data_IF_000948979941
#
_entry.id   IF_000948979941
#
_cell.length_a   1.000
_cell.length_b   1.000
_cell.length_c   1.000
_cell.angle_alpha   90.00
_cell.angle_beta   90.00
_cell.angle_gamma   90.00
#
_symmetry.space_group_name_H-M   'P 1'
#
loop_
_entity.id
_entity.type
_entity.pdbx_description
1 polymer ?
#
# COMPACT_ATOMS: atom_id res chain seq x y z
N UNK A 1 20.81 -0.16 -6.75
CA UNK A 1 20.36 -1.42 -6.39
C UNK A 1 18.99 -1.18 -7.39
N UNK A 2 18.74 -1.90 -8.57
CA UNK A 2 17.58 -1.95 -9.54
C UNK A 2 16.82 -3.05 -9.25
N UNK A 3 15.64 -2.75 -8.65
CA UNK A 3 14.85 -3.86 -8.43
C UNK A 3 13.85 -4.31 -9.96
N UNK A 4 13.54 -5.32 -10.52
CA UNK A 4 12.76 -5.44 -11.66
C UNK A 4 11.41 -5.10 -11.18
N UNK A 5 10.64 -4.20 -11.99
CA UNK A 5 9.50 -3.71 -12.10
C UNK A 5 8.30 -4.60 -11.78
N UNK A 6 8.53 -6.02 -12.13
CA UNK A 6 7.46 -6.51 -11.92
C UNK A 6 7.53 -7.35 -10.32
N UNK A 7 8.80 -7.21 -9.78
CA UNK A 7 8.94 -7.82 -8.57
C UNK A 7 8.28 -6.30 -7.12
N UNK A 8 8.64 -4.92 -8.41
CA UNK A 8 8.38 -4.15 -7.34
C UNK A 8 6.37 -3.93 -7.34
N UNK A 9 5.87 -4.37 -8.22
CA UNK A 9 4.78 -4.80 -8.13
C UNK A 9 4.12 -5.67 -7.57
N UNK A 10 4.79 -6.86 -7.03
CA UNK A 10 4.33 -7.96 -6.23
C UNK A 10 4.35 -7.33 -4.77
N UNK A 11 5.54 -6.70 -4.40
CA UNK A 11 5.58 -6.24 -3.29
C UNK A 11 5.02 -5.31 -2.99
N UNK A 12 4.09 -4.11 -4.10
CA UNK A 12 3.08 -3.34 -3.65
C UNK A 12 1.85 -4.28 -3.21
N UNK A 13 1.21 -4.99 -3.84
CA UNK A 13 0.16 -6.37 -4.16
C UNK A 13 0.03 -6.45 -2.86
N UNK A 14 1.31 -7.22 -2.22
CA UNK A 14 1.65 -7.64 -0.75
C UNK A 14 1.30 -6.63 0.31
N UNK A 15 2.20 -5.41 0.15
CA UNK A 15 1.81 -4.45 1.02
C UNK A 15 0.63 -3.98 1.44
N UNK A 16 -0.47 -3.98 0.07
CA UNK A 16 -1.58 -3.57 -0.32
C UNK A 16 -2.76 -4.21 0.62
N UNK A 17 -2.45 -5.90 0.77
CA UNK A 17 -3.31 -6.73 1.10
C UNK A 17 -4.28 -7.17 0.08
N UNK A 18 -3.61 -6.73 -1.22
CA UNK A 18 -4.42 -7.11 -2.72
C UNK A 18 -4.07 -8.27 -3.42
N UNK A 19 -3.47 -9.02 -3.27
CA UNK A 19 -2.83 -10.15 -4.14
C UNK A 19 -3.87 -11.15 -4.51
N UNK A 20 -5.06 -11.58 -4.55
CA UNK A 20 -5.57 -12.09 -4.97
C UNK A 20 -6.69 -10.92 -6.02
N UNK A 21 -6.81 -9.98 -6.00
CA UNK A 21 -6.93 -8.95 -6.69
C UNK A 21 -5.79 -9.08 -7.92
N UNK A 22 -4.73 -8.44 -7.89
CA UNK A 22 -3.87 -8.84 -8.57
C UNK A 22 -3.76 -9.82 -9.29
N UNK A 23 -3.99 -11.12 -9.11
CA UNK A 23 -3.89 -12.42 -9.45
C UNK A 23 -5.09 -12.55 -10.82
N UNK A 24 -6.73 -11.88 -9.76
CA UNK A 24 -6.96 -11.86 -10.83
C UNK A 24 -7.25 -11.00 -12.27
N UNK A 25 -6.45 -9.68 -12.30
CA UNK A 25 -6.13 -8.97 -13.01
C UNK A 25 -5.29 -10.02 -14.36
N UNK A 26 -4.35 -10.52 -13.46
CA UNK A 26 -3.07 -11.54 -14.64
C UNK A 26 -2.57 -10.50 -15.67
N UNK A 27 -1.53 -9.13 -14.56
CA UNK A 27 -0.92 -8.60 -15.85
C UNK A 27 0.74 -8.99 -15.73
N UNK A 28 1.34 -9.07 -16.51
CA UNK A 28 2.81 -9.19 -16.16
C UNK A 28 3.78 -8.40 -16.69
N UNK A 29 4.56 -7.96 -16.73
CA UNK A 29 5.20 -6.49 -16.88
C UNK A 29 5.83 -7.55 -18.30
N UNK A 30 6.02 -6.15 -19.56
CA UNK A 30 7.05 -6.61 -20.31
C UNK A 30 8.34 -5.96 -20.09
N UNK A 31 9.68 -6.53 -20.98
CA UNK A 31 10.59 -6.11 -20.56
C UNK A 31 11.17 -4.74 -20.61
N UNK A 32 10.68 -3.92 -21.22
CA UNK A 32 10.73 -1.94 -21.24
C UNK A 32 9.59 -1.50 -20.61
N UNK A 33 8.98 -2.51 -20.06
CA UNK A 33 7.99 -1.50 -19.07
C UNK A 33 8.46 -0.75 -17.76
N UNK A 34 7.78 0.36 -17.56
CA UNK A 34 8.28 1.36 -16.67
C UNK A 34 7.32 0.54 -15.37
N UNK A 35 7.54 1.40 -14.27
CA UNK A 35 6.44 0.64 -12.91
C UNK A 35 5.27 1.45 -13.33
N UNK A 36 5.36 2.85 -14.50
CA UNK A 36 4.08 3.30 -14.53
C UNK A 36 3.37 3.12 -15.71
N UNK A 37 4.10 1.98 -16.81
CA UNK A 37 3.41 1.43 -18.18
C UNK A 37 2.81 0.18 -17.17
N UNK A 38 3.63 -0.30 -16.31
CA UNK A 38 2.59 -1.58 -15.87
C UNK A 38 1.49 -1.62 -14.61
N UNK A 39 1.54 -0.11 -14.48
CA UNK A 39 0.70 0.17 -13.43
C UNK A 39 -0.87 0.62 -14.14
N UNK A 40 -0.16 1.38 -15.44
CA UNK A 40 -1.00 2.00 -16.35
C UNK A 40 -1.89 0.59 -16.89
N UNK A 41 -1.05 -0.32 -17.43
CA UNK A 41 -2.04 -1.75 -17.88
C UNK A 41 -2.78 -2.04 -16.68
N UNK A 42 -2.19 -2.34 -15.55
CA UNK A 42 -3.15 -2.92 -14.43
C UNK A 42 -4.35 -2.27 -14.41
N UNK A 43 -4.66 -0.91 -14.27
CA UNK A 43 -5.71 -0.12 -14.58
C UNK A 43 -6.44 0.13 -15.43
N UNK A 44 -5.73 -0.36 -16.69
CA UNK A 44 -6.41 -0.61 -18.13
C UNK A 44 -7.51 -1.48 -18.08
N UNK A 45 -6.45 -2.96 -17.51
CA UNK A 45 -7.64 -3.98 -17.53
C UNK A 45 -8.77 -3.86 -16.37
N UNK A 46 -8.33 -3.60 -15.15
CA UNK A 46 -9.06 -3.47 -14.21
C UNK A 46 -10.13 -2.35 -14.61
N UNK A 47 -10.06 -1.80 -15.30
CA UNK A 47 -11.26 -0.88 -15.22
C UNK A 47 -12.06 -1.19 -16.16
N UNK A 48 -11.17 -1.82 -17.57
CA UNK A 48 -12.38 -2.79 -18.77
C UNK A 48 -13.02 -3.90 -17.68
N UNK A 49 -12.64 -4.18 -17.25
CA UNK A 49 -13.57 -5.30 -16.34
C UNK A 49 -14.08 -4.98 -15.26
N UNK A 50 -14.24 -3.98 -14.49
CA UNK A 50 -15.31 -2.95 -14.16
C UNK A 50 -16.24 -2.23 -14.93
N UNK A 51 -15.63 -1.89 -16.08
CA UNK A 51 -16.99 -1.30 -17.29
C UNK A 51 -17.46 -2.75 -17.71
N UNK A 52 -17.23 -3.45 -17.41
CA UNK A 52 -17.71 -4.87 -18.21
C UNK A 52 -18.86 -4.94 -17.15
N UNK A 53 -18.67 -5.02 -16.04
CA UNK A 53 -19.44 -5.46 -14.82
C UNK A 53 -20.67 -4.56 -14.39
N UNK A 54 -20.34 -3.39 -14.70
CA UNK A 54 -21.01 -2.13 -14.29
C UNK A 54 -20.65 -1.29 -13.61
N UNK A 55 -20.41 0.14 -13.76
CA UNK A 55 -19.77 1.20 -12.66
C UNK A 55 -20.39 1.21 -11.42
N UNK A 56 -20.15 1.19 -10.29
CA UNK A 56 -20.17 1.78 -9.15
C UNK A 56 -21.28 2.53 -9.38
N UNK A 57 -22.63 2.88 -8.21
CA UNK A 57 -23.47 3.58 -8.62
C UNK A 57 -23.86 3.85 -7.33
N UNK A 58 -24.39 5.04 -7.09
CA UNK A 58 -24.68 5.46 -5.86
C UNK A 58 -26.06 6.62 -5.49
N UNK A 59 -26.73 6.49 -4.59
CA UNK A 59 -27.58 7.76 -4.40
C UNK A 59 -27.08 8.79 -4.27
N UNK A 60 -27.41 10.15 -5.17
CA UNK A 60 -26.83 11.52 -4.86
C UNK A 60 -27.97 12.02 -5.02
N UNK A 61 -28.03 12.86 -3.68
CA UNK A 61 -28.75 14.06 -3.28
C UNK A 61 -28.64 15.04 -4.71
N UNK A 62 -30.40 15.07 -5.43
CA UNK A 62 -30.88 16.28 -6.55
C UNK A 62 -31.11 17.12 -5.87
N UNK A 63 -31.38 18.00 -6.19
CA UNK A 63 -32.37 18.87 -5.80
C UNK A 63 -32.82 20.06 -7.81
N UNK A 64 -33.90 19.96 -6.94
CA UNK A 64 -34.40 20.54 -9.12
C UNK A 64 -36.05 21.04 -8.88
N UNK A 65 -36.15 22.12 -9.55
CA UNK A 65 -37.41 22.78 -9.31
C UNK A 65 -38.48 22.61 -11.21
N UNK A 66 -38.72 21.58 -10.20
CA UNK A 66 -39.76 20.64 -11.23
C UNK A 66 -41.42 21.25 -11.34
N UNK A 67 -42.10 20.66 -12.09
CA UNK A 67 -43.76 20.86 -12.31
C UNK A 67 -44.23 19.34 -11.33
N UNK A 68 -43.49 18.48 -11.23
CA UNK A 68 -44.13 17.55 -10.96
C UNK A 68 -43.64 16.98 -9.35
N UNK A 69 -44.28 16.62 -8.10
CA UNK A 69 -43.70 16.23 -6.89
C UNK A 69 -43.24 14.93 -6.79
N UNK A 70 -41.50 15.04 -7.08
CA UNK A 70 -40.90 14.04 -6.61
C UNK A 70 -40.00 13.83 -5.24
N UNK A 71 -39.71 12.84 -4.55
CA UNK A 71 -39.29 12.90 -3.71
C UNK A 71 -39.77 13.80 -2.14
N UNK A 72 -38.97 14.61 -1.73
CA UNK A 72 -38.83 15.60 -0.86
C UNK A 72 -39.37 17.16 -1.03
N UNK A 73 -40.03 17.32 -0.93
CA UNK A 73 -40.85 18.54 -1.25
C UNK A 73 -40.14 20.17 -0.49
N UNK A 74 -39.24 20.96 -1.04
CA UNK A 74 -38.69 21.70 -0.40
C UNK A 74 -39.45 23.24 -0.29
N UNK A 75 -40.24 22.95 0.96
CA UNK A 75 -41.88 24.02 1.02
C UNK A 75 -40.73 25.48 0.90
N UNK A 76 -39.98 25.49 1.68
CA UNK A 76 -39.11 26.71 2.24
C UNK A 76 -38.72 27.65 1.02
N UNK A 77 -37.93 26.93 0.24
CA UNK A 77 -37.71 27.27 -1.21
C UNK A 77 -38.56 27.66 -2.16
N UNK A 78 -39.42 26.71 -1.89
CA UNK A 78 -40.69 27.02 -3.14
C UNK A 78 -41.39 28.27 -2.63
N UNK A 79 -41.23 28.59 -2.05
CA UNK A 79 -42.58 29.70 -1.34
C UNK A 79 -41.41 30.97 -1.76
N UNK A 80 -40.08 31.54 -0.99
CA UNK A 80 -39.29 32.13 -1.12
C UNK A 80 -38.90 32.39 -2.45
N UNK A 81 -38.79 31.47 -3.40
CA UNK A 81 -38.65 31.59 -4.85
C UNK A 81 -40.05 31.59 -5.74
N UNK A 82 -41.05 32.15 -5.13
CA UNK A 82 -42.44 32.08 -5.38
C UNK A 82 -42.75 30.68 -6.80
N UNK A 83 -42.57 29.82 -6.47
CA UNK A 83 -42.97 28.74 -7.87
C UNK A 83 -43.90 28.49 -7.94
N UNK A 84 -44.43 28.26 -7.13
CA UNK A 84 -45.76 27.12 -6.85
C UNK A 84 -46.87 27.85 -7.69
N UNK A 85 -47.29 29.48 -7.84
CA UNK A 85 -47.75 30.13 -8.31
C UNK A 85 -47.78 29.28 -10.40
N UNK A 86 -46.30 28.96 -10.43
CA UNK A 86 -46.04 28.60 -11.47
C UNK A 86 -46.15 27.08 -12.13
N UNK A 87 -46.44 26.36 -11.09
CA UNK A 87 -47.52 24.87 -10.88
C UNK A 87 -45.90 23.77 -10.34
N UNK A 88 -44.90 24.94 -9.94
CA UNK A 88 -43.61 24.56 -9.79
C UNK A 88 -43.31 24.44 -8.33
N UNK A 89 -42.33 23.42 -8.26
CA UNK A 89 -41.60 23.06 -6.84
C UNK A 89 -40.55 22.94 -6.44
N UNK A 90 -39.91 23.17 -5.32
CA UNK A 90 -38.30 23.36 -5.48
C UNK A 90 -38.35 21.17 -4.63
N UNK A 91 -37.76 20.52 -4.96
CA UNK A 91 -38.37 18.89 -4.72
C UNK A 91 -36.72 18.67 -4.81
N UNK A 92 -36.22 17.74 -3.34
CA UNK A 92 -34.83 17.05 -3.45
C UNK A 92 -35.54 15.32 -3.28
N UNK A 93 -34.69 14.51 -4.64
CA UNK A 93 -34.72 13.47 -4.33
C UNK A 93 -33.63 12.44 -4.75
N UNK A 94 -33.01 11.25 -3.94
CA UNK A 94 -32.12 10.72 -4.58
C UNK A 94 -32.12 9.93 -5.97
N UNK A 95 -31.05 10.25 -6.80
CA UNK A 95 -30.67 10.11 -8.21
C UNK A 95 -29.46 8.83 -7.99
N UNK A 96 -29.93 7.85 -8.79
CA UNK A 96 -28.83 6.85 -8.70
C UNK A 96 -28.19 6.96 -10.11
N UNK A 97 -26.94 7.28 -9.90
CA UNK A 97 -25.72 7.88 -10.50
C UNK A 97 -24.43 7.20 -10.71
N UNK A 98 -23.61 7.28 -11.99
CA UNK A 98 -22.64 6.56 -11.89
C UNK A 98 -20.95 7.87 -11.57
N UNK A 99 -21.86 9.04 -10.86
CA UNK A 99 -20.81 10.28 -10.80
C UNK A 99 -20.54 10.12 -9.05
N UNK A 100 -20.11 8.96 -9.08
CA UNK A 100 -19.73 8.77 -7.52
C UNK A 100 -18.33 8.98 -6.97
N UNK A 101 -17.65 9.23 -6.05
CA UNK A 101 -16.35 9.25 -5.72
C UNK A 101 -15.35 8.28 -6.30
N UNK A 102 -15.60 6.66 -6.32
CA UNK A 102 -14.81 5.72 -6.58
C UNK A 102 -14.49 6.24 -8.06
N UNK A 103 -15.74 6.49 -9.09
CA UNK A 103 -15.77 6.60 -10.08
C UNK A 103 -14.71 8.26 -10.77
N UNK A 104 -15.04 8.93 -10.37
CA UNK A 104 -14.23 10.36 -10.14
C UNK A 104 -12.77 10.08 -9.73
N UNK A 105 -12.56 9.76 -8.79
CA UNK A 105 -11.41 9.29 -8.60
C UNK A 105 -10.58 7.93 -10.24
N UNK A 106 -11.04 7.27 -10.58
CA UNK A 106 -10.93 6.51 -11.56
C UNK A 106 -10.45 7.00 -12.93
N UNK A 107 -11.48 7.84 -12.89
CA UNK A 107 -11.06 9.22 -14.02
C UNK A 107 -10.27 10.44 -13.82
N UNK A 108 -10.08 10.75 -13.25
CA UNK A 108 -8.89 11.95 -12.68
C UNK A 108 -7.89 11.35 -12.88
N UNK A 109 -7.39 9.48 -12.16
CA UNK A 109 -6.01 9.13 -12.57
C UNK A 109 -5.96 8.60 -14.23
N UNK A 110 -7.12 8.39 -14.76
CA UNK A 110 -6.67 7.84 -16.18
C UNK A 110 -6.43 9.73 -17.20
N UNK A 111 -7.21 10.43 -16.56
CA UNK A 111 -6.61 11.42 -16.65
C UNK A 111 -5.18 12.48 -16.61
N UNK A 112 -4.59 12.11 -15.56
CA UNK A 112 -3.31 11.92 -14.95
C UNK A 112 -2.78 11.19 -15.65
N UNK A 113 -2.58 10.14 -16.33
CA UNK A 113 -1.59 9.75 -16.93
C UNK A 113 -1.63 9.87 -18.63
N UNK A 114 -2.60 10.59 -18.62
CA UNK A 114 -2.66 10.74 -20.43
C UNK A 114 -2.00 12.36 -20.36
N UNK A 115 -1.44 12.69 -19.31
CA UNK A 115 -0.42 13.86 -19.07
C UNK A 115 0.63 13.33 -18.66
N UNK A 116 1.07 11.83 -18.68
CA UNK A 116 2.34 11.70 -18.29
C UNK A 116 3.29 11.56 -19.38
N UNK A 117 4.32 12.35 -19.72
CA UNK A 117 4.54 12.27 -21.09
C UNK A 117 5.46 11.05 -21.39
N UNK A 118 5.92 10.01 -20.31
CA UNK A 118 6.72 8.94 -20.43
C UNK A 118 6.08 7.22 -20.60
N UNK A 119 4.28 7.81 -20.42
CA UNK A 119 3.82 6.72 -21.05
C UNK A 119 3.93 5.94 -22.08
N UNK A 120 3.70 4.79 -22.28
CA UNK A 120 3.91 4.44 -23.56
C UNK A 120 3.04 4.24 -24.62
N UNK A 121 2.96 4.97 -25.83
CA UNK A 121 1.68 5.39 -26.35
C UNK A 121 0.74 4.36 -26.99
N UNK A 122 1.15 2.85 -26.98
CA UNK A 122 -0.13 2.03 -27.17
C UNK A 122 -0.83 2.26 -25.66
N UNK A 123 -0.42 2.14 -24.69
CA UNK A 123 -1.04 2.33 -23.36
C UNK A 123 -1.66 3.72 -23.32
N UNK A 124 -1.22 4.65 -23.67
CA UNK A 124 -1.76 5.89 -23.74
C UNK A 124 -2.89 5.71 -24.28
N UNK A 125 -2.92 5.46 -25.81
CA UNK A 125 -4.88 5.34 -26.46
C UNK A 125 -5.67 4.40 -25.93
N UNK A 126 -5.13 3.34 -25.12
CA UNK A 126 -6.35 2.26 -24.49
C UNK A 126 -6.39 2.93 -23.19
N UNK A 127 -5.97 4.02 -22.34
CA UNK A 127 -5.94 4.80 -21.32
C UNK A 127 -7.02 5.75 -22.04
N UNK A 128 -6.62 6.57 -22.70
CA UNK A 128 -7.84 7.34 -23.57
C UNK A 128 -9.29 7.45 -23.84
N UNK A 129 -9.17 5.75 -24.51
CA UNK A 129 -10.14 5.04 -24.80
C UNK A 129 -11.05 5.25 -23.31
N UNK A 130 -10.43 4.18 -22.43
CA UNK A 130 -11.56 4.55 -21.23
C UNK A 130 -11.85 5.71 -20.75
N UNK A 131 -11.00 6.72 -20.87
CA UNK A 131 -11.13 7.78 -20.27
C UNK A 131 -12.66 8.42 -21.00
N UNK A 132 -12.57 8.53 -22.72
CA UNK A 132 -13.72 8.88 -23.17
C UNK A 132 -14.97 7.89 -22.57
N UNK A 133 -14.74 6.14 -22.19
CA UNK A 133 -16.43 5.78 -21.99
C UNK A 133 -16.82 6.40 -20.70
N UNK A 134 -16.19 6.95 -19.70
CA UNK A 134 -16.18 7.80 -18.42
C UNK A 134 -17.05 9.32 -18.67
N UNK A 135 -17.86 9.40 -19.72
CA UNK A 135 -18.41 10.92 -20.14
C UNK A 135 -19.06 11.00 -18.97
N UNK A 136 -19.85 10.64 -18.67
CA UNK A 136 -21.13 10.55 -17.68
C UNK A 136 -20.59 11.04 -16.54
N UNK A 137 -19.22 10.76 -15.91
CA UNK A 137 -18.33 10.84 -14.30
C UNK A 137 -17.75 12.39 -14.79
N UNK A 138 -18.05 13.10 -13.75
CA UNK A 138 -17.26 14.16 -13.59
C UNK A 138 -15.66 13.82 -13.29
N UNK A 139 -14.87 15.32 -14.30
CA UNK A 139 -13.36 15.18 -13.77
C UNK A 139 -13.17 15.91 -12.76
N UNK A 140 -12.78 15.23 -11.29
CA UNK A 140 -12.00 16.29 -10.50
C UNK A 140 -10.83 16.52 -10.18
N UNK A 141 -10.55 17.30 -9.47
CA UNK A 141 -8.89 17.69 -9.05
C UNK A 141 -8.52 17.04 -7.72
N UNK A 142 -7.53 15.89 -8.23
CA UNK A 142 -7.37 15.84 -6.64
C UNK A 142 -5.63 16.24 -6.06
N UNK A 143 -6.06 17.29 -5.77
CA UNK A 143 -4.63 18.27 -4.67
C UNK A 143 -4.59 17.16 -3.22
N UNK A 144 -5.32 17.05 -2.72
CA UNK A 144 -4.99 16.00 -1.49
C UNK A 144 -5.15 14.59 -1.94
N UNK A 145 -4.17 13.51 -1.43
CA UNK A 145 -4.46 12.03 -0.82
C UNK A 145 -5.55 11.49 -0.54
N UNK A 146 -5.88 12.45 0.67
CA UNK A 146 -6.55 11.63 1.63
C UNK A 146 -8.20 12.14 1.29
N UNK A 147 -8.73 12.54 -0.09
CA UNK A 147 -9.70 12.12 -0.95
C UNK A 147 -9.76 10.61 -1.19
N UNK A 148 -8.81 9.67 -1.07
CA UNK A 148 -9.00 8.11 -1.46
C UNK A 148 -9.34 7.72 0.20
N UNK A 149 -9.29 8.55 1.35
CA UNK A 149 -9.35 7.61 2.74
C UNK A 149 -11.54 8.23 2.62
N UNK A 150 -11.63 9.03 2.25
CA UNK A 150 -13.40 9.38 1.95
C UNK A 150 -13.80 8.31 1.37
N UNK A 151 -13.58 7.46 0.21
CA UNK A 151 -14.19 6.31 -0.23
C UNK A 151 -14.67 5.03 0.53
N UNK A 152 -15.39 4.91 0.99
CA UNK A 152 -15.95 3.59 1.65
C UNK A 152 -15.97 2.40 0.48
N UNK A 153 -15.77 0.99 0.13
CA UNK A 153 -15.41 -0.18 -0.24
C UNK A 153 -16.25 -0.98 0.48
N UNK A 154 -17.92 -0.79 0.32
CA UNK A 154 -18.05 -2.11 0.41
C UNK A 154 -18.44 -3.66 -0.37
N UNK A 155 -18.61 -4.77 0.11
CA UNK A 155 -18.67 -5.95 -0.59
C UNK A 155 -18.74 -5.90 -1.94
N UNK A 156 -19.70 -5.38 -2.16
CA UNK A 156 -20.14 -5.11 -4.11
C UNK A 156 -18.86 -4.69 -4.73
N UNK A 157 -18.15 -2.90 -3.87
CA UNK A 157 -17.44 -2.70 -4.82
C UNK A 157 -15.23 -3.00 -4.33
N UNK A 158 -15.87 -3.80 -3.51
CA UNK A 158 -14.46 -4.71 -3.53
C UNK A 158 -13.49 -5.09 -4.25
N UNK A 159 -13.87 -5.11 -5.68
CA UNK A 159 -12.79 -5.29 -6.57
C UNK A 159 -12.24 -3.91 -7.41
N UNK A 160 -12.82 -2.91 -6.88
CA UNK A 160 -11.97 -1.33 -7.17
C UNK A 160 -10.89 -1.24 -6.14
N UNK A 161 -10.90 -1.74 -5.30
CA UNK A 161 -9.54 -2.07 -3.98
C UNK A 161 -8.34 -1.79 -4.75
N UNK A 162 -8.21 -3.03 -5.30
CA UNK A 162 -6.58 -2.74 -6.03
C UNK A 162 -6.32 -1.32 -7.06
N UNK A 163 -7.24 -1.27 -8.05
CA UNK A 163 -7.38 0.21 -8.77
C UNK A 163 -7.40 1.31 -7.75
N UNK A 164 -8.27 1.42 -6.90
CA UNK A 164 -7.96 2.45 -6.12
C UNK A 164 -6.22 3.25 -5.33
N UNK A 165 -5.93 1.86 -5.07
CA UNK A 165 -4.84 1.74 -4.52
C UNK A 165 -3.57 1.97 -5.45
N UNK A 166 -3.49 1.89 -6.86
CA UNK A 166 -3.08 2.24 -8.02
C UNK A 166 -2.86 3.62 -8.08
N UNK A 167 -4.47 3.87 -8.62
CA UNK A 167 -5.03 5.51 -7.93
C UNK A 167 -4.70 6.48 -7.51
N UNK A 168 -4.91 5.72 -6.32
CA UNK A 168 -3.71 6.61 -4.83
C UNK A 168 -2.31 6.58 -5.65
N UNK A 169 -1.93 5.96 -5.28
CA UNK A 169 -0.06 5.52 -6.00
C UNK A 169 0.32 6.85 -7.09
N UNK A 170 -0.48 6.69 -8.17
CA UNK A 170 -0.32 7.55 -9.01
C UNK A 170 -0.43 8.80 -8.78
N UNK A 171 -1.35 9.61 -8.29
CA UNK A 171 -1.77 10.77 -7.32
C UNK A 171 -0.41 11.30 -6.43
N UNK A 172 -0.31 10.37 -5.60
CA UNK A 172 0.71 10.62 -4.62
C UNK A 172 2.36 10.94 -5.29
N UNK A 173 2.80 10.29 -6.44
CA UNK A 173 3.71 10.67 -7.27
C UNK A 173 3.44 11.83 -7.91
N UNK A 174 2.28 12.08 -8.50
CA UNK A 174 2.04 13.26 -9.49
C UNK A 174 2.37 14.40 -8.50
N UNK A 175 1.85 14.66 -7.13
CA UNK A 175 2.27 15.74 -6.13
C UNK A 175 3.36 15.88 -5.73
N UNK A 176 4.09 14.86 -5.54
CA UNK A 176 5.86 14.89 -5.11
C UNK A 176 6.59 15.42 -6.02
N UNK A 177 5.77 15.09 -7.43
CA UNK A 177 6.74 16.35 -9.10
C UNK A 177 6.59 17.05 -9.63
N UNK A 178 5.27 17.65 -8.91
CA UNK A 178 4.90 18.94 -9.02
C UNK A 178 6.17 19.97 -8.59
N UNK A 179 6.83 19.83 -8.02
CA UNK A 179 7.97 20.68 -7.56
C UNK A 179 9.57 20.48 -8.37
N UNK A 180 9.17 19.33 -9.40
CA UNK A 180 10.58 19.15 -10.02
C UNK A 180 10.34 18.61 -11.23
N UNK A 181 9.15 18.37 -11.98
CA UNK A 181 9.41 17.84 -13.02
C UNK A 181 8.22 16.77 -13.90
N UNK A 182 7.44 16.93 -14.78
CA UNK A 182 6.63 16.16 -15.88
C UNK A 182 6.73 14.49 -15.65
N UNK A 183 7.85 13.90 -14.58
CA UNK A 183 7.80 12.17 -14.70
C UNK A 183 7.43 11.30 -13.65
N UNK A 184 6.24 10.76 -13.89
CA UNK A 184 5.82 9.99 -12.51
C UNK A 184 7.28 9.07 -12.01
N UNK A 185 6.73 8.83 -11.15
CA UNK A 185 7.90 7.38 -10.49
C UNK A 185 9.45 7.34 -11.28
N UNK A 186 9.92 8.34 -11.56
CA UNK A 186 11.38 8.69 -12.22
C UNK A 186 12.40 8.02 -10.57
N UNK A 187 12.09 8.12 -9.53
CA UNK A 187 13.37 7.96 -8.39
C UNK A 187 12.20 6.94 -7.37
N UNK A 188 11.32 5.99 -7.71
CA UNK A 188 10.11 5.24 -7.15
C UNK A 188 11.10 5.13 -5.90
N UNK A 189 12.29 4.10 -6.41
CA UNK A 189 12.98 3.41 -5.19
C UNK A 189 14.00 3.68 -4.45
N UNK A 190 14.51 5.01 -4.75
CA UNK A 190 14.93 5.95 -4.12
C UNK A 190 14.93 7.06 -2.84
N UNK A 191 12.79 6.78 -2.78
CA UNK A 191 12.77 6.93 -1.72
C UNK A 191 12.86 5.94 -0.29
N UNK A 192 14.19 6.34 0.85
CA UNK A 192 14.41 4.76 1.55
C UNK A 192 13.20 4.82 2.28
N UNK A 193 12.50 6.58 2.78
CA UNK A 193 11.29 5.78 3.64
C UNK A 193 10.39 5.34 3.28
N UNK A 194 9.76 5.44 2.14
CA UNK A 194 8.85 5.00 1.74
C UNK A 194 9.04 3.45 1.43
N UNK A 195 10.07 3.24 0.68
CA UNK A 195 10.73 1.60 0.34
C UNK A 195 10.93 0.86 1.92
N UNK A 196 11.37 1.53 2.61
CA UNK A 196 11.02 0.48 4.18
C UNK A 196 9.98 0.56 4.40
N UNK A 197 9.14 1.60 4.62
CA UNK A 197 7.74 0.97 5.13
C UNK A 197 7.15 0.03 3.90
N UNK A 198 7.40 0.15 2.98
CA UNK A 198 7.28 -0.62 1.67
C UNK A 198 7.34 -2.22 1.91
N UNK A 199 8.46 -2.28 2.38
CA UNK A 199 9.36 -3.56 2.45
C UNK A 199 8.67 -4.23 4.00
N UNK A 200 8.17 -3.64 4.83
CA UNK A 200 7.80 -3.62 6.19
C UNK A 200 6.88 -4.21 5.54
N UNK A 201 6.24 -3.71 5.49
CA UNK A 201 4.02 -4.03 4.77
C UNK A 201 4.11 -5.55 4.22
N UNK A 202 4.87 -5.23 3.07
CA UNK A 202 5.57 -6.33 2.26
C UNK A 202 5.77 -8.04 3.17
N UNK A 203 6.82 -7.51 3.53
CA UNK A 203 7.23 -9.12 4.46
C UNK A 203 6.20 -9.51 5.35
N UNK A 204 5.70 -8.66 6.14
CA UNK A 204 4.95 -8.63 7.29
C UNK A 204 3.50 -9.59 6.31
N UNK A 205 2.94 -9.05 5.36
CA UNK A 205 1.58 -9.66 4.85
C UNK A 205 1.69 -10.80 3.61
N UNK A 206 3.22 -10.74 3.44
CA UNK A 206 3.72 -11.91 2.67
C UNK A 206 3.76 -12.98 3.56
N UNK A 207 4.16 -13.06 4.97
CA UNK A 207 4.04 -14.19 5.99
C UNK A 207 2.51 -14.54 6.41
N UNK A 208 1.98 -13.05 6.19
CA UNK A 208 0.23 -13.99 7.08
C UNK A 208 -0.02 -14.50 6.14
N UNK A 209 -0.13 -14.39 4.97
CA UNK A 209 -0.79 -15.09 3.72
C UNK A 209 -0.19 -16.49 3.44
N UNK A 210 0.87 -16.50 3.32
CA UNK A 210 2.09 -17.21 2.73
C UNK A 210 2.38 -18.97 3.80
N UNK A 211 1.95 -18.74 4.96
CA UNK A 211 2.22 -19.75 5.98
C UNK A 211 1.15 -19.68 6.68
N UNK A 212 0.87 -20.66 7.45
CA UNK A 212 -0.23 -20.96 8.69
C UNK A 212 0.57 -21.68 10.51
N UNK A 213 1.85 -21.80 10.37
CA UNK A 213 2.02 -22.17 11.56
C UNK A 213 1.91 -21.02 12.70
N UNK A 214 2.24 -20.05 12.44
CA UNK A 214 2.57 -18.58 12.84
C UNK A 214 1.36 -17.62 13.16
N UNK A 215 0.98 -17.23 13.95
CA UNK A 215 0.20 -15.74 14.13
C UNK A 215 1.30 -14.49 13.53
N UNK A 216 1.20 -13.92 12.51
CA UNK A 216 2.05 -12.74 12.18
C UNK A 216 1.30 -11.43 12.28
N UNK A 217 2.16 -10.51 12.97
CA UNK A 217 1.86 -8.92 13.29
C UNK A 217 2.78 -8.15 13.19
N UNK A 218 2.44 -6.66 13.54
CA UNK A 218 3.39 -6.00 14.21
C UNK A 218 2.92 -6.14 15.42
N UNK A 219 4.08 -5.71 16.49
CA UNK A 219 3.32 -6.25 17.74
C UNK A 219 4.38 -4.94 18.53
N UNK A 220 3.56 -4.23 19.89
CA UNK A 220 3.97 -3.25 20.83
C UNK A 220 4.68 -3.93 21.57
N UNK A 221 5.87 -4.32 21.98
CA UNK A 221 6.46 -4.88 23.15
C UNK A 221 6.87 -3.90 24.29
N UNK A 222 6.21 -4.39 25.87
CA UNK A 222 6.82 -3.65 26.91
C UNK A 222 8.15 -3.61 27.13
N UNK A 223 8.54 -1.94 27.30
CA UNK A 223 10.09 -1.93 28.05
C UNK A 223 9.45 -2.76 29.17
N UNK A 224 10.96 -3.54 29.78
CA UNK A 224 11.14 -4.49 31.16
C UNK A 224 11.89 -3.41 31.96
N UNK A 225 11.36 -2.75 32.22
CA UNK A 225 12.28 -1.53 32.84
C UNK A 225 11.12 -1.14 34.12
N UNK A 226 11.90 -0.70 35.48
CA UNK A 226 11.25 -0.56 36.13
C UNK A 226 11.39 1.36 36.17
N UNK A 227 10.05 1.81 36.26
CA UNK A 227 10.88 3.46 36.32
C UNK A 227 10.06 3.96 37.56
N UNK A 228 11.58 5.12 37.71
CA UNK A 228 11.05 5.89 39.03
C UNK A 228 9.98 6.34 39.13
N UNK A 229 9.09 6.96 38.18
CA UNK A 229 7.37 7.49 38.37
C UNK A 229 6.93 7.21 36.68
N UNK A 230 5.35 7.07 36.87
CA UNK A 230 4.59 7.32 35.86
C UNK A 230 4.82 8.31 34.50
N UNK A 231 5.49 9.85 35.19
CA UNK A 231 5.95 10.76 34.08
C UNK A 231 7.03 9.93 33.56
N UNK A 232 8.01 8.95 34.16
CA UNK A 232 9.49 8.47 33.73
C UNK A 232 8.82 7.53 32.15
N UNK A 233 7.88 7.16 33.10
CA UNK A 233 7.17 5.84 32.13
C UNK A 233 6.74 6.24 30.83
N UNK A 234 6.35 7.31 30.79
CA UNK A 234 5.42 7.95 29.69
C UNK A 234 6.19 8.84 28.38
N UNK A 235 7.81 8.92 29.00
CA UNK A 235 9.04 9.29 28.27
C UNK A 235 9.92 8.24 27.43
N UNK A 236 9.39 6.91 28.04
CA UNK A 236 9.68 5.29 27.37
C UNK A 236 9.30 5.81 25.49
N UNK A 237 10.11 5.23 24.69
CA UNK A 237 9.73 5.17 23.26
C UNK A 237 8.98 4.42 23.12
N UNK A 238 8.18 4.58 22.05
CA UNK A 238 7.33 2.78 21.82
C UNK A 238 8.31 1.91 21.28
N UNK A 239 8.28 0.66 21.87
CA UNK A 239 9.36 -0.49 20.90
C UNK A 239 7.95 -1.19 20.34
N UNK A 240 7.85 -0.90 19.02
CA UNK A 240 7.02 -1.52 17.96
C UNK A 240 7.99 -2.43 17.10
N UNK A 241 7.20 -3.85 16.69
CA UNK A 241 8.40 -4.34 16.20
C UNK A 241 7.48 -4.69 14.23
N UNK A 242 8.70 -4.51 13.12
CA UNK A 242 8.25 -4.55 11.83
C UNK A 242 7.00 -5.67 11.76
N UNK A 243 7.73 -6.97 12.00
CA UNK A 243 6.54 -8.42 12.19
C UNK A 243 7.17 -9.27 13.57
N UNK A 244 6.10 -9.74 13.87
CA UNK A 244 6.48 -10.79 14.96
C UNK A 244 5.33 -11.92 14.43
N UNK A 245 6.42 -13.08 14.59
CA UNK A 245 5.86 -14.33 14.12
C UNK A 245 5.65 -15.21 15.49
N UNK A 246 4.72 -15.94 15.67
CA UNK A 246 4.13 -16.20 17.18
C UNK A 246 3.48 -17.71 17.01
N UNK A 247 4.43 -18.63 17.34
CA UNK A 247 4.11 -19.77 17.50
C UNK A 247 3.57 -20.30 19.03
N UNK A 248 3.43 -21.25 19.42
CA UNK A 248 3.96 -22.08 20.52
C UNK A 248 4.94 -22.68 20.83
N UNK A 249 5.82 -23.16 19.55
CA UNK A 249 6.88 -23.39 20.03
C UNK A 249 8.07 -22.68 20.05
N UNK A 250 7.73 -21.44 19.35
CA UNK A 250 8.93 -20.19 19.07
C UNK A 250 8.47 -19.04 18.69
N UNK A 251 9.46 -18.31 18.79
CA UNK A 251 9.07 -16.89 18.20
C UNK A 251 10.54 -16.00 17.67
N UNK A 252 9.84 -15.48 16.60
CA UNK A 252 10.40 -14.66 15.58
C UNK A 252 10.37 -13.15 15.38
N UNK A 253 11.06 -12.49 15.71
CA UNK A 253 11.04 -11.09 14.97
C UNK A 253 11.80 -10.60 14.25
N UNK A 254 11.00 -10.06 13.30
CA UNK A 254 11.99 -9.90 12.30
C UNK A 254 11.99 -8.35 12.04
N UNK A 255 13.34 -7.63 11.97
CA UNK A 255 13.63 -5.78 11.75
C UNK A 255 13.82 -6.07 10.01
N UNK A 256 13.09 -4.72 9.48
CA UNK A 256 13.17 -5.19 8.13
C UNK A 256 13.86 -3.65 8.00
N UNK A 257 15.03 -3.47 7.21
CA UNK A 257 15.65 -2.36 7.06
C UNK A 257 16.18 -2.54 5.41
N UNK A 258 15.90 -1.13 4.64
CA UNK A 258 15.90 -1.12 3.05
C UNK A 258 16.76 -0.04 3.19
N UNK A 259 18.05 -0.20 3.03
CA UNK A 259 19.53 -0.34 2.33
C UNK A 259 20.06 -0.35 1.49
N UNK A 260 20.72 0.40 0.71
CA UNK A 260 21.61 -0.07 -0.63
C UNK A 260 22.65 -1.00 -0.31
N UNK A 261 22.96 -0.68 0.87
CA UNK A 261 24.08 -2.01 1.18
C UNK A 261 23.58 -2.62 2.73
N UNK A 262 23.79 -4.01 2.80
CA UNK A 262 23.00 -4.33 3.99
C UNK A 262 24.91 -4.33 4.77
N UNK A 263 26.03 -4.22 4.20
CA UNK A 263 27.27 -4.15 4.81
C UNK A 263 28.05 -2.62 4.56
N UNK A 264 28.56 -2.06 5.71
CA UNK A 264 29.22 -0.68 5.60
C UNK A 264 30.47 -1.58 5.24
N UNK A 265 31.24 -1.03 4.87
CA UNK A 265 32.55 -0.43 4.33
C UNK A 265 33.31 -0.09 5.35
N UNK A 266 34.42 -0.73 6.10
CA UNK A 266 35.41 0.45 7.17
C UNK A 266 36.25 -0.33 6.73
N UNK A 267 37.41 0.75 6.10
CA UNK A 267 38.98 -0.26 6.29
C UNK A 267 39.28 -1.73 5.60
N UNK A 268 38.16 -1.74 4.63
CA UNK A 268 38.40 -3.32 3.62
C UNK A 268 37.77 -4.07 4.59
N UNK A 269 36.98 -3.97 5.19
CA UNK A 269 36.20 -5.01 5.77
C UNK A 269 34.60 -4.87 5.97
N UNK A 270 34.02 -5.79 5.74
CA UNK A 270 32.62 -5.44 5.75
C UNK A 270 31.87 -5.40 6.91
N UNK A 271 31.32 -4.65 7.84
CA UNK A 271 30.84 -4.48 8.55
C UNK A 271 29.27 -4.73 8.70
N UNK A 272 28.73 -5.27 9.98
CA UNK A 272 26.71 -5.34 10.50
C UNK A 272 26.72 -3.57 10.54
N UNK A 273 25.60 -3.04 10.55
CA UNK A 273 24.72 -1.75 11.17
C UNK A 273 24.57 -1.85 12.13
N UNK A 274 26.02 -1.53 13.05
CA UNK A 274 25.23 -1.70 14.64
C UNK A 274 23.78 -0.98 15.47
N UNK A 275 23.51 0.13 14.29
CA UNK A 275 21.90 0.32 15.15
C UNK A 275 21.24 -0.72 14.71
N UNK A 276 21.09 -1.11 13.83
CA UNK A 276 20.34 -2.20 13.50
C UNK A 276 20.17 -2.91 14.43
N UNK A 277 21.49 -4.08 15.15
CA UNK A 277 21.75 -4.96 15.27
C UNK A 277 21.54 -4.52 17.19
N UNK A 278 21.56 -3.75 17.23
CA UNK A 278 21.65 -3.09 19.14
C UNK A 278 19.77 -2.89 19.12
N UNK A 279 18.96 -2.37 18.02
CA UNK A 279 17.98 -2.23 17.87
C UNK A 279 16.77 -3.65 18.13
N UNK A 280 17.51 -4.72 17.01
CA UNK A 280 17.09 -6.35 17.21
C UNK A 280 17.13 -6.59 18.68
N UNK A 281 18.51 -6.30 18.82
CA UNK A 281 18.66 -6.63 20.12
C UNK A 281 18.01 -7.05 21.48
N UNK A 282 17.52 -5.57 21.74
CA UNK A 282 17.02 -5.06 22.29
C UNK A 282 14.86 -5.59 22.51
N UNK A 283 14.44 -5.67 21.22
CA UNK A 283 13.53 -6.50 20.92
C UNK A 283 13.20 -8.08 21.58
N UNK A 284 14.79 -8.26 21.27
CA UNK A 284 14.78 -9.88 21.52
C UNK A 284 14.47 -10.13 22.77
N UNK A 285 15.79 -8.98 23.65
CA UNK A 285 15.82 -9.33 24.89
C UNK A 285 14.42 -9.28 26.12
N UNK A 286 14.08 -7.82 25.69
CA UNK A 286 12.57 -7.80 25.85
C UNK A 286 11.47 -8.56 25.75
N UNK A 287 11.29 -9.74 24.16
CA UNK A 287 10.39 -10.43 24.19
C UNK A 287 10.91 -11.92 24.98
N UNK A 288 12.07 -12.03 25.14
CA UNK A 288 11.97 -12.99 26.48
C UNK A 288 12.12 -12.71 27.89
N UNK A 289 11.90 -11.63 28.41
CA UNK A 289 11.66 -11.38 30.00
C UNK A 289 9.92 -11.69 29.70
N UNK A 290 9.28 -12.06 28.48
CA UNK A 290 7.72 -11.83 28.85
C UNK A 290 7.76 -12.78 28.67
N UNK A 291 8.72 -14.01 28.11
CA UNK A 291 7.91 -15.68 28.19
C UNK A 291 9.74 -16.29 28.05
N UNK A 292 10.20 -16.50 29.25
CA UNK A 292 11.17 -16.91 29.62
C UNK A 292 11.34 -18.38 29.20
N UNK A 293 10.43 -19.45 28.36
CA UNK A 293 10.47 -20.71 28.23
C UNK A 293 10.44 -21.07 26.89
N UNK A 294 9.88 -20.02 25.90
CA UNK A 294 10.16 -20.62 24.87
C UNK A 294 11.11 -19.01 24.26
N UNK A 295 12.04 -20.38 23.00
CA UNK A 295 12.80 -19.93 21.82
C UNK A 295 12.69 -18.71 20.71
N UNK A 296 13.19 -17.53 21.34
CA UNK A 296 13.34 -16.22 20.38
C UNK A 296 13.92 -16.05 19.34
N UNK A 297 13.94 -15.80 18.46
CA UNK A 297 14.90 -15.50 17.15
C UNK A 297 14.72 -14.09 16.92
N UNK A 298 15.57 -13.39 17.01
CA UNK A 298 15.62 -12.04 16.28
C UNK A 298 16.42 -12.17 14.46
N UNK A 299 15.98 -11.44 13.69
CA UNK A 299 16.11 -11.54 12.33
C UNK A 299 16.29 -9.82 11.17
N UNK A 300 17.37 -9.78 10.96
CA UNK A 300 17.48 -8.49 10.78
C UNK A 300 17.53 -9.37 9.13
N UNK A 301 16.47 -8.48 8.36
CA UNK A 301 15.78 -8.93 6.85
C UNK A 301 16.58 -7.06 5.73
N UNK A 302 16.96 -7.77 4.95
CA UNK A 302 17.76 -7.19 4.29
C UNK A 302 17.11 -6.65 2.71
N UNK A 303 16.61 -6.42 1.97
CA UNK A 303 16.44 -6.43 0.66
C UNK A 303 18.01 -6.11 0.03
N UNK A 304 18.54 -6.79 -1.37
CA UNK A 304 19.35 -6.56 -2.36
C UNK A 304 19.14 -6.93 -3.59
N UNK A 305 19.77 -6.44 -4.46
CA UNK A 305 19.39 -7.39 -5.92
C UNK A 305 20.37 -7.86 -6.49
N UNK A 306 21.70 -8.36 -5.47
CA UNK A 306 22.47 -9.03 -5.55
C UNK A 306 23.60 -9.59 -4.53
N UNK A 307 24.03 -10.48 -4.23
CA UNK A 307 24.73 -10.98 -2.75
C UNK A 307 24.12 -11.25 -1.93
N UNK A 308 23.84 -12.57 -2.06
CA UNK A 308 22.91 -13.45 -0.56
C UNK A 308 23.82 -13.54 0.78
N UNK A 309 23.35 -13.29 1.58
CA UNK A 309 24.02 -13.16 2.77
C UNK A 309 23.28 -13.71 4.46
N UNK A 310 23.69 -14.72 5.22
CA UNK A 310 22.81 -15.51 5.66
C UNK A 310 23.91 -15.77 7.09
N UNK A 311 23.56 -14.55 8.09
CA UNK A 311 25.10 -14.72 9.30
C UNK A 311 23.81 -15.10 10.56
N UNK A 312 24.27 -15.89 10.95
CA UNK A 312 23.71 -16.37 12.25
C UNK A 312 24.23 -16.26 13.92
N UNK A 313 23.79 -16.14 14.78
CA UNK A 313 24.59 -15.94 16.18
C UNK A 313 24.12 -16.45 16.80
N UNK A 314 24.35 -17.21 18.11
CA UNK A 314 23.64 -17.80 19.24
C UNK A 314 23.63 -16.59 20.54
N UNK A 315 22.74 -16.43 21.10
CA UNK A 315 23.14 -15.64 22.43
C UNK A 315 23.49 -16.67 23.90
N UNK A 316 25.11 -16.66 24.03
CA UNK A 316 25.29 -17.58 24.78
C UNK A 316 24.77 -17.83 25.81
N UNK A 317 24.29 -19.18 26.59
CA UNK A 317 23.75 -19.29 27.70
C UNK A 317 22.22 -19.35 27.56
N UNK A 318 21.66 -18.77 26.23
CA UNK A 318 19.91 -18.72 26.10
C UNK A 318 19.57 -19.22 25.14
N UNK A 319 17.89 -19.54 25.06
CA UNK A 319 17.35 -20.00 23.64
C UNK A 319 17.31 -19.30 22.90
N UNK A 320 17.74 -17.75 23.25
CA UNK A 320 17.37 -16.66 21.89
C UNK A 320 18.77 -17.02 20.70
N UNK A 321 18.63 -16.30 19.72
CA UNK A 321 19.58 -16.37 18.60
C UNK A 321 19.21 -15.45 17.54
N UNK A 322 20.46 -14.50 16.96
CA UNK A 322 20.07 -12.94 16.02
C UNK A 322 20.89 -13.90 14.55
N UNK A 323 19.60 -13.41 13.96
CA UNK A 323 20.13 -13.93 12.38
C UNK A 323 20.62 -12.81 11.43
N UNK A 324 21.26 -12.36 10.96
CA UNK A 324 21.43 -11.50 9.51
C UNK A 324 20.61 -12.09 8.05
N UNK A 325 20.11 -12.02 6.93
CA UNK A 325 19.75 -12.01 6.25
C UNK A 325 19.51 -10.87 5.41
N UNK A 326 19.53 -11.02 4.00
CA UNK A 326 19.21 -10.57 2.68
C UNK A 326 18.24 -11.58 1.79
N UNK A 327 17.58 -10.65 1.43
CA UNK A 327 16.78 -11.23 0.26
C UNK A 327 16.62 -10.64 -0.97
N UNK A 328 16.99 -11.39 -2.33
CA UNK A 328 17.74 -10.89 -3.42
C UNK A 328 16.02 -10.85 -4.31
N UNK A 329 15.86 -9.06 -4.13
CA UNK A 329 14.63 -9.35 -5.10
C UNK A 329 14.63 -8.71 -6.52
N UNK A 330 16.61 -9.04 -7.11
CA UNK A 330 16.52 -8.96 -8.73
C UNK A 330 16.44 -10.53 -9.31
N UNK A 331 16.45 -11.58 -8.83
CA UNK A 331 15.73 -12.54 -9.00
C UNK A 331 14.07 -12.79 -9.39
N UNK A 332 13.50 -13.59 -9.95
CA UNK A 332 12.54 -14.43 -10.78
C UNK A 332 11.67 -14.58 -8.73
N UNK A 333 10.50 -14.08 -8.98
CA UNK A 333 9.34 -13.45 -7.87
C UNK A 333 9.26 -15.06 -7.51
N UNK A 334 9.20 -16.46 -8.12
CA UNK A 334 9.18 -17.74 -7.14
C UNK A 334 10.35 -17.73 -6.43
N UNK A 335 11.32 -17.05 -6.85
CA UNK A 335 12.99 -17.43 -5.69
C UNK A 335 12.97 -16.84 -4.55
N UNK A 336 11.95 -15.48 -4.62
CA UNK A 336 11.78 -14.49 -3.84
C UNK A 336 10.88 -15.28 -2.60
N UNK A 337 10.13 -15.81 -3.05
CA UNK A 337 8.95 -16.49 -1.93
C UNK A 337 9.41 -17.62 -1.49
N UNK A 338 10.27 -18.19 -2.68
CA UNK A 338 10.97 -19.80 -1.88
C UNK A 338 12.06 -19.20 -1.20
N UNK A 339 12.68 -18.26 -0.81
CA UNK A 339 13.91 -17.64 -0.37
C UNK A 339 13.19 -16.69 1.38
N UNK A 340 12.20 -16.15 1.13
CA UNK A 340 11.29 -15.46 2.03
C UNK A 340 10.59 -16.89 2.89
N UNK A 341 10.42 -18.13 2.85
CA UNK A 341 9.62 -19.39 2.89
C UNK A 341 10.94 -20.00 4.03
N UNK A 342 12.54 -20.10 3.09
CA UNK A 342 13.53 -20.79 3.84
C UNK A 342 13.56 -20.13 5.17
N UNK A 343 13.29 -19.16 5.25
CA UNK A 343 13.34 -17.83 6.76
C UNK A 343 13.40 -18.45 7.90
N UNK A 344 11.76 -19.09 7.93
CA UNK A 344 11.43 -19.43 8.88
C UNK A 344 11.60 -20.42 9.25
#
# INVERSE_FOLDING_TARGET
>A
MSIPVQNLYHLLTYAWDQLKEAEAVAVAAEPADTLLDLLARVLVQGTTHVLKRGLARDYVPETELTGRVRGKLLLSDSIRQQTLPTARAWCSFDELSHDVPINRLLKATLHQLLTAAQLDDKLRREVRALYIRLADVSLISVRDVRVFDQVLLHRHNAHYRLLLSICRLVHEEALLTQETGKYLFSDFTGNEKRMAALFERFVRNFYRLRQQHFSVKAEKLDWHLTPDSSAAKALLPGMQTDVSLTAADRKIIIDCKYYQEALKKHYDKEKLISGHLYQLYAYVQHARCQQATRPVRGMLLYPVTHQPLRLQYQLTGTLASLEVATLDLGQHWTKVEKDLLSLL
#
